data_IF_368854945570
#
_entry.id   IF_368854945570
#
_cell.length_a   1.000
_cell.length_b   1.000
_cell.length_c   1.000
_cell.angle_alpha   90.00
_cell.angle_beta   90.00
_cell.angle_gamma   90.00
#
_symmetry.space_group_name_H-M   'P 1'
#
loop_
_entity.id
_entity.type
_entity.pdbx_description
1 polymer ?
#
# COMPACT_ATOMS: atom_id res chain seq x y z
N UNK A 1 -8.53 17.86 -59.28
CA UNK A 1 -9.26 18.31 -57.47
C UNK A 1 -9.73 17.44 -57.11
N UNK A 2 -8.74 16.59 -56.50
CA UNK A 2 -9.57 15.19 -55.27
C UNK A 2 -8.58 15.27 -54.17
N UNK A 3 -7.98 16.03 -53.45
CA UNK A 3 -7.02 15.64 -52.29
C UNK A 3 -7.52 16.20 -51.19
N UNK A 4 -8.56 16.85 -51.46
CA UNK A 4 -9.22 17.50 -50.09
C UNK A 4 -10.45 16.66 -49.28
N UNK A 5 -10.91 15.87 -49.70
CA UNK A 5 -11.80 14.83 -49.33
C UNK A 5 -10.86 13.59 -48.16
N UNK A 6 -9.68 13.35 -48.56
CA UNK A 6 -9.41 12.19 -48.09
C UNK A 6 -8.48 12.75 -46.83
N UNK A 7 -8.32 14.03 -46.91
CA UNK A 7 -7.46 14.76 -45.62
C UNK A 7 -8.77 15.27 -44.47
N UNK A 8 -9.64 15.22 -44.44
CA UNK A 8 -10.81 15.13 -43.26
C UNK A 8 -11.21 13.86 -42.94
N UNK A 9 -11.27 12.81 -43.77
CA UNK A 9 -11.97 11.30 -43.40
C UNK A 9 -10.54 11.28 -42.12
N UNK A 10 -9.03 11.21 -42.16
CA UNK A 10 -8.15 10.90 -41.36
C UNK A 10 -8.27 11.44 -40.06
N UNK A 11 -8.91 12.83 -40.33
CA UNK A 11 -8.94 13.27 -39.20
C UNK A 11 -9.61 13.09 -38.09
N UNK A 12 -11.05 12.68 -38.83
CA UNK A 12 -12.17 12.09 -38.17
C UNK A 12 -11.84 10.42 -37.30
N UNK A 13 -11.19 9.52 -38.59
CA UNK A 13 -10.88 8.42 -37.61
C UNK A 13 -9.71 8.86 -36.63
N UNK A 14 -8.63 9.78 -36.69
CA UNK A 14 -7.48 10.19 -35.81
C UNK A 14 -8.59 10.53 -34.54
N UNK A 15 -9.72 11.46 -34.70
CA UNK A 15 -10.42 12.13 -33.50
C UNK A 15 -11.45 10.85 -32.83
N UNK A 16 -11.18 9.98 -33.06
CA UNK A 16 -12.01 8.90 -32.71
C UNK A 16 -11.05 7.76 -31.69
N UNK A 17 -9.90 7.49 -32.15
CA UNK A 17 -8.89 7.09 -32.06
C UNK A 17 -8.89 7.18 -30.25
N UNK A 18 -7.90 9.35 -31.04
CA UNK A 18 -7.28 9.85 -29.55
C UNK A 18 -7.73 9.42 -28.48
N UNK A 19 -9.13 9.74 -28.08
CA UNK A 19 -9.60 9.41 -27.15
C UNK A 19 -9.08 7.92 -25.66
N UNK A 20 -9.45 6.63 -27.05
CA UNK A 20 -9.04 5.55 -26.38
C UNK A 20 -7.57 5.31 -26.35
N UNK A 21 -6.81 5.77 -26.99
CA UNK A 21 -5.06 6.13 -26.71
C UNK A 21 -4.73 6.66 -25.29
N UNK A 22 -5.36 8.12 -25.17
CA UNK A 22 -5.20 9.07 -24.02
C UNK A 22 -5.77 8.05 -22.85
N UNK A 23 -7.10 7.39 -22.86
CA UNK A 23 -7.60 6.54 -21.74
C UNK A 23 -6.39 5.14 -20.97
N UNK A 24 -6.09 4.75 -22.18
CA UNK A 24 -5.06 3.52 -22.05
C UNK A 24 -3.83 4.19 -21.80
N UNK A 25 -3.46 5.54 -21.93
CA UNK A 25 -1.94 6.06 -21.93
C UNK A 25 -2.14 6.40 -19.95
N UNK A 26 -3.25 7.15 -20.03
CA UNK A 26 -3.63 7.64 -18.57
C UNK A 26 -3.51 6.41 -17.46
N UNK A 27 -4.28 5.16 -17.82
CA UNK A 27 -4.57 3.71 -17.09
C UNK A 27 -3.04 3.32 -16.70
N UNK A 28 -1.90 3.45 -17.91
CA UNK A 28 -0.54 2.60 -17.32
C UNK A 28 0.07 3.28 -16.79
N UNK A 29 -0.11 5.11 -16.89
CA UNK A 29 0.78 5.82 -15.97
C UNK A 29 -0.10 5.83 -14.23
N UNK A 30 -1.28 5.86 -14.00
CA UNK A 30 -1.89 5.29 -13.06
C UNK A 30 -1.47 3.97 -12.24
N UNK A 31 -1.57 2.82 -13.25
CA UNK A 31 -0.98 1.61 -12.45
C UNK A 31 0.33 1.64 -12.01
N UNK A 32 1.18 2.43 -12.79
CA UNK A 32 2.51 2.84 -12.55
C UNK A 32 2.84 3.45 -11.37
N UNK A 33 1.75 4.49 -11.08
CA UNK A 33 1.73 5.00 -9.04
C UNK A 33 1.10 3.98 -8.18
N UNK A 34 0.07 3.59 -8.48
CA UNK A 34 -0.27 2.70 -7.40
C UNK A 34 0.77 1.10 -7.18
N UNK A 35 1.31 0.97 -8.33
CA UNK A 35 2.41 -0.39 -7.93
C UNK A 35 3.66 0.19 -7.06
N UNK A 36 3.77 1.26 -7.87
CA UNK A 36 5.01 2.07 -7.07
C UNK A 36 4.44 2.27 -5.16
N UNK A 37 3.19 2.77 -5.14
CA UNK A 37 3.02 2.84 -3.74
C UNK A 37 3.23 1.25 -2.85
N UNK A 38 2.25 1.06 -3.62
CA UNK A 38 1.99 -0.91 -2.81
C UNK A 38 3.59 -1.32 -2.59
N UNK A 39 4.16 -1.29 -3.71
CA UNK A 39 5.81 -1.92 -3.02
C UNK A 39 6.27 -0.89 -1.85
N UNK A 40 6.15 0.17 -2.25
CA UNK A 40 6.60 0.56 -1.01
C UNK A 40 5.88 0.69 0.83
N UNK A 41 4.78 0.07 0.47
CA UNK A 41 4.04 -0.04 1.42
C UNK A 41 4.54 -1.51 2.05
N UNK A 42 4.42 -2.37 0.75
CA UNK A 42 4.86 -3.66 1.45
C UNK A 42 6.65 -3.54 2.21
N UNK A 43 7.20 -3.11 1.67
CA UNK A 43 8.38 -2.78 2.06
C UNK A 43 8.82 -1.89 3.78
N UNK A 44 7.57 -1.40 3.60
CA UNK A 44 7.26 -1.01 5.24
C UNK A 44 7.27 -1.83 6.39
N UNK A 45 5.92 -2.51 5.68
CA UNK A 45 5.46 -3.50 6.07
C UNK A 45 6.72 -4.51 6.87
N UNK A 46 7.39 -4.85 5.84
CA UNK A 46 8.57 -5.77 5.85
C UNK A 46 9.48 -5.20 7.17
N UNK A 47 10.03 -4.09 6.86
CA UNK A 47 10.61 -3.80 7.94
C UNK A 47 10.67 -3.67 9.28
N UNK A 48 9.01 -2.90 9.28
CA UNK A 48 8.81 -2.61 10.74
C UNK A 48 8.06 -4.27 11.27
N UNK A 49 8.28 -5.15 10.52
CA UNK A 49 7.98 -7.02 11.40
C UNK A 49 9.08 -7.15 11.64
N UNK A 50 10.23 -7.14 10.75
CA UNK A 50 11.84 -7.40 10.98
C UNK A 50 11.77 -6.80 12.21
N UNK A 51 11.77 -5.32 12.52
CA UNK A 51 12.51 -4.61 13.62
C UNK A 51 11.94 -5.62 15.26
N UNK A 52 10.35 -5.42 15.06
CA UNK A 52 9.35 -6.23 15.85
C UNK A 52 9.68 -7.88 16.09
N UNK A 53 9.95 -8.30 15.64
CA UNK A 53 10.33 -9.47 15.83
C UNK A 53 11.85 -9.47 16.37
N UNK A 54 12.46 -8.82 15.85
CA UNK A 54 14.00 -8.41 16.99
C UNK A 54 13.79 -8.16 18.60
N UNK A 55 12.63 -7.75 18.51
CA UNK A 55 11.72 -6.94 19.83
C UNK A 55 12.26 -6.03 20.25
N UNK A 56 12.32 -4.93 19.67
CA UNK A 56 12.31 -3.57 19.46
C UNK A 56 11.02 -3.01 19.96
N UNK A 57 11.36 -1.69 20.69
CA UNK A 57 10.49 -1.31 21.07
C UNK A 57 9.46 -0.32 19.86
N UNK A 58 8.25 -0.45 20.44
CA UNK A 58 7.38 0.20 19.46
C UNK A 58 7.62 1.49 18.59
N UNK A 59 8.04 2.41 19.27
CA UNK A 59 8.80 3.71 18.93
C UNK A 59 9.51 3.56 17.54
N UNK A 60 10.61 2.56 17.90
CA UNK A 60 11.86 2.35 16.86
C UNK A 60 11.13 1.50 15.45
N UNK A 61 10.23 0.79 15.76
CA UNK A 61 8.87 0.11 15.00
C UNK A 61 8.28 1.24 14.24
N UNK A 62 7.72 1.79 15.26
CA UNK A 62 7.08 3.00 13.98
C UNK A 62 8.35 4.02 13.28
N UNK A 63 9.45 4.46 13.46
CA UNK A 63 10.33 4.70 13.29
C UNK A 63 10.50 4.25 11.98
N UNK A 64 10.50 3.10 12.22
CA UNK A 64 11.15 2.21 10.78
C UNK A 64 10.08 2.08 9.38
N UNK A 65 8.94 1.77 9.86
CA UNK A 65 8.09 2.05 9.11
C UNK A 65 7.79 3.37 8.31
N UNK A 66 7.88 4.55 8.91
CA UNK A 66 7.37 5.45 8.15
C UNK A 66 9.11 5.85 7.45
N UNK A 67 10.26 5.45 8.02
CA UNK A 67 11.29 5.78 7.14
C UNK A 67 11.77 5.11 5.48
N UNK A 68 10.60 4.09 6.07
CA UNK A 68 10.86 2.84 4.80
C UNK A 68 9.41 3.17 3.87
N UNK A 69 8.77 4.12 4.73
CA UNK A 69 7.30 4.14 2.94
C UNK A 69 7.79 5.46 2.25
N UNK A 70 8.71 5.16 1.38
CA UNK A 70 9.55 6.09 0.67
C UNK A 70 8.76 6.58 -0.47
N UNK A 71 8.06 7.97 -0.10
CA UNK A 71 6.94 8.65 -1.27
C UNK A 71 6.02 8.20 -1.54
N UNK A 72 5.14 7.87 0.16
CA UNK A 72 4.62 7.64 0.60
C UNK A 72 4.38 8.87 1.51
N UNK A 73 2.67 10.01 1.21
CA UNK A 73 2.02 10.53 2.00
C UNK A 73 1.99 10.01 3.79
N UNK A 74 2.33 10.28 4.87
CA UNK A 74 2.64 9.78 6.05
C UNK A 74 0.94 10.40 6.99
N UNK A 75 0.41 11.54 6.35
CA UNK A 75 -0.84 11.80 7.09
C UNK A 75 -1.90 10.23 6.31
N UNK A 76 -1.62 9.83 5.28
CA UNK A 76 -2.31 8.56 4.63
C UNK A 76 -2.47 7.77 4.73
N UNK A 77 -0.76 7.00 5.82
CA UNK A 77 -0.29 5.61 5.92
C UNK A 77 -0.99 5.76 7.52
N UNK A 78 -1.54 4.73 7.80
CA UNK A 78 -2.19 4.27 8.96
C UNK A 78 -1.48 2.33 9.13
N UNK A 79 -0.92 2.38 10.16
CA UNK A 79 -0.24 0.86 10.41
C UNK A 79 -0.82 0.56 11.91
N UNK A 80 -0.80 -1.18 11.75
CA UNK A 80 -1.36 -1.87 13.39
C UNK A 80 -0.09 -2.58 13.33
N UNK A 81 0.20 -2.71 14.61
CA UNK A 81 1.32 -4.10 15.16
C UNK A 81 0.39 -5.16 16.21
N UNK A 82 0.35 -6.31 15.99
CA UNK A 82 -0.17 -7.08 17.17
C UNK A 82 1.05 -8.22 16.78
N UNK A 83 0.60 -9.13 17.89
CA UNK A 83 1.09 -10.47 18.13
C UNK A 83 0.67 -11.79 18.28
N UNK A 84 0.44 -13.23 18.62
CA UNK A 84 -0.20 -14.06 18.91
C UNK A 84 0.63 -14.91 19.01
N UNK A 85 0.66 -16.53 20.22
CA UNK A 85 1.17 -17.25 20.66
C UNK A 85 0.79 -18.59 19.84
N UNK A 86 1.27 -19.58 19.95
CA UNK A 86 0.74 -20.68 19.40
C UNK A 86 0.92 -22.08 21.28
N UNK A 87 0.34 -22.09 21.07
CA UNK A 87 0.20 -23.30 22.54
C UNK A 87 -1.19 -24.29 22.77
N UNK A 88 -0.55 -25.24 23.15
CA UNK A 88 -1.85 -26.64 23.15
C UNK A 88 -2.43 -26.82 21.60
N UNK A 89 -1.84 -26.59 20.83
CA UNK A 89 -1.84 -26.91 19.05
C UNK A 89 -2.96 -25.97 18.50
N UNK A 90 -3.31 -24.66 19.33
CA UNK A 90 -4.12 -23.69 18.87
C UNK A 90 -3.44 -22.39 18.67
N UNK A 91 -3.87 -21.48 17.87
CA UNK A 91 -3.29 -19.86 17.93
C UNK A 91 -3.83 -19.24 18.98
N UNK A 92 -3.25 -18.48 19.54
CA UNK A 92 -4.30 -17.21 20.02
C UNK A 92 -4.78 -16.32 19.36
N UNK A 93 -5.80 -15.48 20.02
CA UNK A 93 -5.93 -14.30 19.57
C UNK A 93 -5.10 -13.16 19.49
N UNK A 94 -5.43 -12.69 18.19
CA UNK A 94 -4.13 -11.33 18.01
C UNK A 94 -4.14 -10.41 18.94
N UNK A 95 -2.74 -10.24 19.90
CA UNK A 95 -3.39 -9.04 20.74
C UNK A 95 -2.29 -7.28 20.52
N UNK A 96 -2.71 -6.38 21.03
CA UNK A 96 -1.82 -5.10 20.16
C UNK A 96 -0.56 -5.27 20.60
N UNK A 97 0.21 -5.03 19.94
CA UNK A 97 2.05 -5.13 20.35
C UNK A 97 2.07 -3.72 21.18
N UNK A 98 2.33 -3.50 22.33
CA UNK A 98 3.21 -2.49 23.05
C UNK A 98 4.71 -2.52 23.30
N UNK A 99 5.07 -1.66 24.23
CA UNK A 99 6.33 -1.56 25.00
C UNK A 99 6.36 -2.04 26.37
N UNK A 100 7.20 -3.05 26.56
CA UNK A 100 7.16 -3.70 27.84
C UNK A 100 6.98 -2.70 29.22
N UNK A 101 6.55 -2.94 30.35
CA UNK A 101 6.73 -2.19 31.34
C UNK A 101 8.18 -2.34 32.39
N UNK A 102 8.72 -2.50 31.73
CA UNK A 102 10.40 -3.21 32.60
C UNK A 102 11.37 -2.04 32.01
N UNK A 103 11.28 -1.02 31.34
CA UNK A 103 12.42 -0.67 31.08
C UNK A 103 13.23 -0.89 30.47
N UNK A 104 12.88 -1.92 29.59
CA UNK A 104 13.69 -2.36 28.87
C UNK A 104 13.88 -1.49 27.24
N UNK A 105 13.44 -1.22 26.67
CA UNK A 105 13.13 -0.47 26.01
C UNK A 105 12.05 -1.42 24.34
N UNK A 106 12.25 -3.01 25.06
CA UNK A 106 11.72 -4.40 24.12
C UNK A 106 10.35 -3.90 24.03
N UNK A 107 9.49 -4.56 23.10
CA UNK A 107 7.99 -5.07 22.70
C UNK A 107 7.77 -5.97 23.53
N UNK A 108 6.23 -5.86 24.06
CA UNK A 108 6.01 -7.43 25.05
C UNK A 108 5.29 -8.37 24.36
N UNK A 109 5.75 -8.47 23.41
CA UNK A 109 5.65 -10.13 22.35
C UNK A 109 6.54 -11.07 23.19
N UNK A 110 6.02 -11.93 23.24
CA UNK A 110 7.02 -13.07 23.73
C UNK A 110 8.12 -13.56 22.75
N UNK A 111 8.91 -14.74 23.21
CA UNK A 111 9.71 -15.14 22.47
C UNK A 111 8.98 -16.88 21.57
N UNK A 112 9.20 -16.90 20.66
CA UNK A 112 8.63 -17.53 19.44
C UNK A 112 7.09 -17.14 19.03
N UNK A 113 6.45 -16.10 19.55
CA UNK A 113 5.61 -15.32 19.05
C UNK A 113 5.54 -14.87 17.37
N UNK A 114 4.51 -15.12 16.76
CA UNK A 114 4.09 -14.42 15.82
C UNK A 114 3.90 -12.63 15.65
N UNK A 115 4.60 -11.83 15.13
CA UNK A 115 4.54 -10.42 15.52
C UNK A 115 3.91 -9.98 13.96
N UNK A 116 2.42 -9.24 13.50
CA UNK A 116 1.99 -9.39 12.65
C UNK A 116 2.36 -7.29 12.55
N UNK A 117 2.52 -7.25 10.86
CA UNK A 117 2.32 -5.89 10.65
C UNK A 117 1.59 -5.22 9.67
N UNK A 118 0.51 -4.99 9.89
CA UNK A 118 -0.32 -4.20 8.49
C UNK A 118 -0.08 -2.08 8.41
N UNK A 119 0.27 -2.35 7.62
CA UNK A 119 0.13 -1.25 6.91
C UNK A 119 -0.86 -1.42 5.92
N UNK A 120 -1.98 0.50 5.90
CA UNK A 120 -2.65 0.67 5.00
C UNK A 120 -2.93 2.25 4.22
N UNK A 121 -2.68 2.20 2.93
CA UNK A 121 -2.50 3.41 2.63
C UNK A 121 -3.38 4.24 1.62
N UNK A 122 -3.71 5.16 1.71
CA UNK A 122 -5.03 5.77 1.16
C UNK A 122 -4.76 6.37 -0.34
N UNK A 123 -4.17 5.61 -1.71
CA UNK A 123 -3.83 6.13 -2.80
C UNK A 123 -4.97 7.41 -3.34
N UNK A 124 -4.40 8.65 -3.81
CA UNK A 124 -5.46 9.36 -4.77
C UNK A 124 -5.35 9.24 -5.66
N UNK A 125 -6.44 8.27 -6.81
CA UNK A 125 -6.26 8.58 -8.07
C UNK A 125 -5.68 10.03 -8.76
N UNK A 126 -4.86 9.97 -9.63
CA UNK A 126 -4.02 10.92 -10.46
C UNK A 126 -5.85 11.57 -11.64
N UNK A 127 -5.81 10.39 -11.95
CA UNK A 127 -7.13 10.87 -13.15
C UNK A 127 -8.77 10.72 -12.77
N UNK A 128 -8.61 10.65 -11.57
CA UNK A 128 -9.42 10.98 -10.60
C UNK A 128 -11.06 10.00 -10.65
N UNK A 129 -12.30 10.88 -11.32
CA UNK A 129 -13.39 9.58 -11.58
C UNK A 129 -13.68 9.51 -12.80
N UNK A 130 -12.56 9.80 -14.08
CA UNK A 130 -12.39 8.90 -14.96
C UNK A 130 -11.81 7.68 -15.25
N UNK A 131 -10.60 7.47 -14.25
CA UNK A 131 -10.26 6.11 -13.73
C UNK A 131 -10.98 5.33 -12.87
N UNK A 132 -12.13 5.89 -11.79
CA UNK A 132 -12.64 5.30 -11.16
C UNK A 132 -13.92 4.78 -11.53
N UNK A 133 -14.54 5.41 -12.77
CA UNK A 133 -15.64 4.78 -13.25
C UNK A 133 -15.35 3.61 -14.19
N UNK A 134 -13.72 3.45 -14.96
CA UNK A 134 -13.09 2.30 -15.51
C UNK A 134 -12.76 1.11 -14.55
N UNK A 135 -12.77 1.32 -13.58
CA UNK A 135 -12.61 0.48 -12.35
C UNK A 135 -13.57 -0.02 -11.83
N UNK A 136 -15.36 0.33 -12.69
CA UNK A 136 -16.47 -0.22 -11.94
C UNK A 136 -16.43 0.81 -10.42
N UNK A 137 -16.28 1.67 -9.94
CA UNK A 137 -15.68 2.56 -8.77
C UNK A 137 -16.49 3.72 -9.27
N UNK A 138 -17.32 4.25 -9.81
CA UNK A 138 -18.13 5.75 -10.40
C UNK A 138 -18.17 6.65 -8.81
N UNK A 139 -17.08 7.98 -8.53
CA UNK A 139 -17.40 8.83 -8.07
C UNK A 139 -16.40 8.43 -6.38
N UNK A 140 -15.24 7.75 -7.09
CA UNK A 140 -14.12 7.31 -6.02
C UNK A 140 -12.96 7.85 -6.25
N UNK A 141 -12.60 8.81 -5.95
CA UNK A 141 -11.36 9.28 -6.24
C UNK A 141 -9.96 8.82 -5.69
N UNK A 142 -10.00 7.79 -4.38
CA UNK A 142 -9.18 7.07 -3.71
C UNK A 142 -9.24 5.38 -3.73
N UNK A 143 -8.02 5.11 -3.73
CA UNK A 143 -8.06 3.58 -3.41
C UNK A 143 -7.12 2.92 -2.40
N UNK A 144 -7.57 2.20 -1.53
CA UNK A 144 -6.97 1.49 -0.37
C UNK A 144 -5.75 0.31 -0.57
N UNK A 145 -4.79 0.79 -0.05
CA UNK A 145 -3.63 -0.13 -0.29
C UNK A 145 -3.50 -0.87 0.83
N UNK A 146 -3.01 -1.84 0.76
CA UNK A 146 -2.92 -3.06 2.26
C UNK A 146 -1.52 -3.58 1.71
N UNK A 147 -0.70 -3.62 2.74
CA UNK A 147 0.39 -4.02 2.93
C UNK A 147 0.28 -5.54 4.70
N UNK A 148 0.55 -6.54 4.47
CA UNK A 148 0.87 -7.20 5.63
C UNK A 148 1.92 -8.21 5.67
N UNK A 149 2.42 -8.06 6.85
CA UNK A 149 3.67 -8.90 7.28
C UNK A 149 3.51 -9.88 8.24
N UNK A 150 3.86 -11.14 8.45
CA UNK A 150 4.10 -11.80 9.50
C UNK A 150 5.24 -12.50 9.82
N UNK A 151 6.18 -12.42 11.07
CA UNK A 151 7.34 -13.14 11.41
C UNK A 151 6.83 -13.81 12.74
N UNK A 152 8.01 -14.43 12.58
CA UNK A 152 7.89 -15.10 13.93
C UNK A 152 9.09 -14.53 15.06
N UNK A 153 9.12 -13.96 16.47
CA UNK A 153 9.91 -13.52 16.37
C UNK A 153 10.96 -14.78 17.65
N UNK A 154 12.54 -13.62 17.13
CA UNK A 154 13.36 -15.07 17.69
C UNK A 154 13.51 -15.06 19.06
#
# INVERSE_FOLDING_TARGET
MSNCKRRGTASVEFALVLPLLLSLLFGIIEFGFIFKDQLSLQQAAREGARVAAVGRGVSEIDARITGCATGLSLDRLTYTKSWRTYANGVWSSWTSLADRTDGSGDNDAPQGAQVRVICTYTHNLLTGPLFARLIGRPGESTMGLRAEMVIRRE
#
